data_IF_557024067686
#
_entry.id   IF_557024067686
#
_cell.length_a   1.000
_cell.length_b   1.000
_cell.length_c   1.000
_cell.angle_alpha   90.00
_cell.angle_beta   90.00
_cell.angle_gamma   90.00
#
_symmetry.space_group_name_H-M   'P 1'
#
loop_
_entity.id
_entity.type
_entity.pdbx_description
1 polymer ?
#
# COMPACT_ATOMS: atom_id res chain seq x y z
N UNK A 1 -11.38 33.08 -43.74
CA UNK A 1 -10.53 33.48 -42.66
C UNK A 1 -10.54 33.99 -40.98
N UNK A 2 -11.03 34.92 -40.52
CA UNK A 2 -10.71 34.90 -39.69
C UNK A 2 -11.69 34.26 -38.63
N UNK A 3 -12.27 33.53 -38.56
CA UNK A 3 -12.66 32.57 -38.18
C UNK A 3 -11.30 31.48 -37.75
N UNK A 4 -10.67 30.91 -38.74
CA UNK A 4 -9.97 29.74 -38.85
C UNK A 4 -8.66 30.32 -38.04
N UNK A 5 -8.60 31.91 -38.16
CA UNK A 5 -7.12 32.11 -37.08
C UNK A 5 -8.09 31.82 -35.98
N UNK A 6 -9.00 32.51 -35.20
CA UNK A 6 -9.51 32.93 -33.85
C UNK A 6 -9.42 31.23 -32.78
N UNK A 7 -9.31 29.91 -34.24
CA UNK A 7 -10.18 28.72 -33.64
C UNK A 7 -8.07 27.99 -33.21
N UNK A 8 -7.07 28.90 -34.74
CA UNK A 8 -5.57 28.37 -34.57
C UNK A 8 -4.90 28.72 -33.46
N UNK A 9 -5.70 30.09 -32.61
CA UNK A 9 -5.13 31.04 -32.06
C UNK A 9 -5.35 30.37 -30.37
N UNK A 10 -6.71 30.27 -30.25
CA UNK A 10 -7.36 29.35 -29.28
C UNK A 10 -6.99 27.97 -29.00
N UNK A 11 -6.41 26.90 -29.64
CA UNK A 11 -6.07 25.72 -29.73
C UNK A 11 -4.34 26.08 -29.41
N UNK A 12 -3.34 27.02 -30.48
CA UNK A 12 -2.30 27.25 -29.20
C UNK A 12 -2.53 27.65 -28.15
N UNK A 13 -3.27 28.65 -27.82
CA UNK A 13 -3.09 28.98 -25.88
C UNK A 13 -4.08 27.83 -25.57
N UNK A 14 -4.52 27.13 -25.40
CA UNK A 14 -4.79 25.70 -25.60
C UNK A 14 -3.24 24.60 -25.08
N UNK A 15 -2.56 24.48 -26.34
CA UNK A 15 -1.51 23.92 -26.18
C UNK A 15 -0.43 24.75 -25.21
N UNK A 16 -0.51 25.99 -25.39
CA UNK A 16 0.86 26.64 -24.54
C UNK A 16 -0.13 26.61 -22.91
N UNK A 17 -0.93 26.48 -22.32
CA UNK A 17 -1.98 26.38 -20.84
C UNK A 17 -1.35 24.53 -20.82
N UNK A 18 -1.51 23.81 -21.65
CA UNK A 18 -0.93 22.41 -21.24
C UNK A 18 0.38 21.82 -21.13
N UNK A 19 1.38 23.38 -22.07
CA UNK A 19 2.46 22.93 -22.04
C UNK A 19 3.03 23.88 -20.90
N UNK A 20 2.41 24.88 -19.87
CA UNK A 20 2.99 25.31 -19.01
C UNK A 20 2.47 25.16 -17.69
N UNK A 21 1.42 23.79 -17.74
CA UNK A 21 1.14 23.49 -16.98
C UNK A 21 2.35 22.01 -16.56
N UNK A 22 2.78 21.33 -17.12
CA UNK A 22 4.40 20.96 -17.06
C UNK A 22 5.42 21.81 -16.58
N UNK A 23 5.04 22.91 -15.70
CA UNK A 23 5.89 22.85 -14.52
C UNK A 23 6.60 21.91 -13.69
N UNK A 24 7.86 21.44 -14.35
CA UNK A 24 8.86 20.67 -14.19
C UNK A 24 8.89 21.04 -12.22
N UNK A 25 8.59 20.29 -11.69
CA UNK A 25 8.49 20.32 -10.40
C UNK A 25 9.89 20.92 -9.84
N UNK A 26 10.05 22.27 -9.65
CA UNK A 26 11.49 22.40 -8.85
C UNK A 26 11.99 21.25 -8.21
N UNK A 27 12.75 20.39 -7.55
CA UNK A 27 13.21 20.00 -6.38
C UNK A 27 13.25 21.05 -5.36
N UNK A 28 11.97 21.07 -4.68
CA UNK A 28 12.08 21.46 -3.32
C UNK A 28 12.87 21.33 -2.25
N UNK A 29 13.41 21.95 -2.08
CA UNK A 29 14.43 21.62 -1.03
C UNK A 29 14.04 21.22 0.20
N UNK A 30 13.79 19.80 0.64
CA UNK A 30 13.25 19.30 1.16
C UNK A 30 13.63 19.89 2.56
N UNK A 31 12.66 19.96 3.21
CA UNK A 31 12.54 21.03 4.57
C UNK A 31 13.61 19.45 5.62
N UNK A 32 14.35 19.52 6.59
CA UNK A 32 15.29 18.62 7.27
C UNK A 32 14.05 18.29 7.87
N UNK A 33 13.81 16.65 8.11
CA UNK A 33 12.74 16.22 8.45
C UNK A 33 12.49 16.28 10.31
N UNK A 34 11.12 16.54 10.87
CA UNK A 34 11.23 17.11 11.99
C UNK A 34 11.75 15.75 13.11
N UNK A 35 12.60 16.05 14.35
CA UNK A 35 12.74 14.77 14.92
C UNK A 35 11.82 13.96 15.95
N UNK A 36 11.12 14.63 15.55
CA UNK A 36 9.68 13.94 16.06
C UNK A 36 8.84 12.93 15.11
N UNK A 37 9.24 13.44 14.03
CA UNK A 37 8.45 12.38 12.58
C UNK A 37 9.83 11.02 12.92
N UNK A 38 10.76 11.54 12.87
CA UNK A 38 12.03 10.31 12.93
C UNK A 38 12.05 9.22 14.51
N UNK A 39 11.46 10.03 14.90
CA UNK A 39 11.51 8.94 16.50
C UNK A 39 10.34 8.40 16.23
N UNK A 40 9.15 8.68 15.74
CA UNK A 40 7.73 7.80 15.29
C UNK A 40 7.94 6.76 14.36
N UNK A 41 8.49 7.36 13.32
CA UNK A 41 9.33 6.16 12.01
C UNK A 41 9.82 5.04 12.51
N UNK A 42 10.86 5.50 13.81
CA UNK A 42 11.92 4.31 13.99
C UNK A 42 11.04 3.73 15.17
N UNK A 43 10.01 4.14 15.72
CA UNK A 43 9.09 3.73 16.50
C UNK A 43 8.29 2.14 16.05
N UNK A 44 7.66 3.03 14.92
CA UNK A 44 6.28 2.13 14.82
C UNK A 44 6.76 1.39 13.34
N UNK A 45 7.44 2.07 12.44
CA UNK A 45 7.70 1.20 10.54
C UNK A 45 9.19 0.32 10.55
N UNK A 46 8.80 -0.63 10.93
CA UNK A 46 9.80 -1.50 11.05
C UNK A 46 10.72 -1.47 9.65
N UNK A 47 10.06 -1.63 8.73
CA UNK A 47 10.80 -1.46 7.39
C UNK A 47 12.30 0.15 7.33
N UNK A 48 11.65 1.13 8.21
CA UNK A 48 12.29 2.37 7.90
C UNK A 48 13.44 1.97 9.21
N UNK A 49 13.87 1.46 10.59
CA UNK A 49 14.13 0.89 11.41
C UNK A 49 15.14 0.74 10.87
N UNK A 50 15.13 -0.41 9.36
CA UNK A 50 16.01 -1.50 9.02
C UNK A 50 16.95 -0.86 8.02
N UNK A 51 16.52 0.47 7.66
CA UNK A 51 17.35 1.28 6.40
C UNK A 51 18.35 1.93 6.72
N UNK A 52 19.12 2.28 6.03
CA UNK A 52 20.73 2.48 6.21
C UNK A 52 20.31 4.68 6.29
N UNK A 53 21.41 5.07 6.75
CA UNK A 53 21.74 6.48 6.71
C UNK A 53 20.53 7.19 5.30
N UNK A 54 21.39 6.89 4.28
CA UNK A 54 20.95 7.48 3.05
C UNK A 54 19.36 7.08 2.44
N UNK A 55 19.42 5.72 3.08
CA UNK A 55 17.90 5.19 2.52
C UNK A 55 16.62 5.65 3.44
N UNK A 56 17.27 5.99 5.23
CA UNK A 56 16.23 6.61 5.80
C UNK A 56 15.81 7.98 5.16
N UNK A 57 17.02 8.90 4.88
CA UNK A 57 16.90 10.21 3.98
C UNK A 57 15.53 10.00 3.13
N UNK A 58 15.70 9.33 2.46
CA UNK A 58 15.50 8.96 1.01
C UNK A 58 14.06 8.63 1.54
N UNK A 59 13.60 7.86 2.31
CA UNK A 59 12.08 7.36 3.44
C UNK A 59 11.29 8.65 3.74
N UNK A 60 12.24 9.38 4.57
CA UNK A 60 11.47 10.77 4.52
C UNK A 60 11.08 12.07 3.84
N UNK A 61 12.04 11.60 2.73
CA UNK A 61 11.93 12.52 1.91
C UNK A 61 10.52 12.27 1.36
N UNK A 62 10.38 10.95 1.06
CA UNK A 62 8.86 10.60 0.25
C UNK A 62 8.23 10.53 1.22
N UNK A 63 7.92 10.28 2.16
CA UNK A 63 6.87 10.77 3.01
C UNK A 63 6.48 12.17 3.32
N UNK A 64 7.32 12.58 3.18
CA UNK A 64 7.00 14.50 2.72
C UNK A 64 6.30 15.09 2.20
N UNK A 65 6.53 14.65 0.96
CA UNK A 65 6.14 14.35 -0.51
C UNK A 65 4.97 13.97 -0.74
N UNK A 66 4.82 12.60 0.03
CA UNK A 66 3.44 12.07 -0.16
C UNK A 66 2.18 12.76 1.04
N UNK A 67 2.51 12.90 1.68
CA UNK A 67 1.72 13.58 2.72
C UNK A 67 1.73 16.02 2.40
N UNK A 68 2.71 16.00 1.06
CA UNK A 68 1.98 17.54 0.86
C UNK A 68 0.95 16.84 -0.58
N UNK A 69 1.00 15.73 -1.41
CA UNK A 69 0.20 15.38 -1.93
C UNK A 69 -1.22 15.26 -2.02
N UNK A 70 -1.12 14.35 -0.89
CA UNK A 70 -2.25 13.41 -0.35
C UNK A 70 -2.90 14.17 0.94
N UNK A 71 -4.42 14.03 1.13
CA UNK A 71 -4.91 14.34 2.23
C UNK A 71 -4.96 13.22 3.17
N UNK A 72 -5.09 13.34 4.37
CA UNK A 72 -5.05 12.13 5.26
C UNK A 72 -6.63 13.00 6.06
N UNK A 73 -7.55 12.39 5.97
CA UNK A 73 -8.72 12.80 6.85
C UNK A 73 -9.75 12.04 7.45
N UNK A 74 -9.85 11.87 8.82
CA UNK A 74 -10.68 11.29 9.46
C UNK A 74 -12.10 11.37 9.43
N UNK A 75 -12.61 10.42 9.33
CA UNK A 75 -14.31 10.65 9.15
C UNK A 75 -14.65 9.65 10.76
N UNK A 76 -15.30 10.85 11.14
CA UNK A 76 -16.07 10.43 12.82
C UNK A 76 -14.73 10.18 13.71
N UNK A 77 -13.59 10.41 13.70
CA UNK A 77 -12.24 9.98 14.17
C UNK A 77 -11.05 11.30 13.77
N UNK A 78 -10.64 11.47 14.95
CA UNK A 78 -9.48 12.40 14.99
C UNK A 78 -8.06 11.98 14.44
N UNK A 79 -7.58 12.24 13.41
CA UNK A 79 -6.07 12.22 12.67
C UNK A 79 -5.15 12.52 13.63
N UNK A 80 -4.01 12.09 13.93
CA UNK A 80 -3.14 12.52 14.71
C UNK A 80 -2.00 12.68 13.84
N UNK A 81 -0.41 12.86 14.15
CA UNK A 81 0.31 12.77 13.44
C UNK A 81 0.57 11.45 13.34
N UNK A 82 1.18 10.25 14.34
CA UNK A 82 1.46 9.15 13.97
C UNK A 82 0.79 8.50 12.76
N UNK A 83 -0.77 8.91 12.89
CA UNK A 83 -2.36 8.32 11.88
C UNK A 83 -0.55 8.49 10.02
N UNK A 84 -1.25 9.74 10.16
CA UNK A 84 -0.50 10.29 9.10
C UNK A 84 1.04 9.52 8.02
N UNK A 85 1.49 9.63 9.67
CA UNK A 85 3.17 8.87 9.25
C UNK A 85 2.88 7.33 9.11
N UNK A 86 2.02 6.86 9.25
CA UNK A 86 1.74 5.63 9.00
C UNK A 86 0.70 5.10 7.62
N UNK A 87 -0.03 6.02 7.42
CA UNK A 87 -0.77 6.38 5.74
C UNK A 87 0.54 6.01 5.03
N UNK A 88 1.49 7.30 4.85
CA UNK A 88 2.77 7.96 4.34
C UNK A 88 3.34 6.66 4.48
N UNK A 89 3.76 5.41 5.36
CA UNK A 89 4.67 4.75 5.30
C UNK A 89 3.88 3.78 4.55
N UNK A 90 2.90 3.23 4.39
CA UNK A 90 2.23 2.21 3.78
C UNK A 90 2.30 2.60 2.24
N UNK A 91 2.08 3.75 2.07
CA UNK A 91 2.57 4.62 0.33
C UNK A 91 3.81 4.19 0.16
N UNK A 92 4.92 4.78 0.83
CA UNK A 92 6.23 4.61 0.24
C UNK A 92 6.85 3.19 0.31
N UNK A 93 6.65 2.37 1.22
CA UNK A 93 7.28 1.35 0.84
C UNK A 93 6.99 0.29 -0.22
N UNK A 94 6.14 0.24 -0.69
CA UNK A 94 6.11 -0.18 -2.33
C UNK A 94 6.78 0.49 -3.22
N UNK A 95 6.14 1.95 -3.03
CA UNK A 95 7.17 2.82 -4.05
C UNK A 95 8.46 2.74 -3.88
N UNK A 96 8.95 2.28 -2.99
CA UNK A 96 10.89 3.19 -2.36
C UNK A 96 11.77 2.33 -3.61
N UNK A 97 11.83 1.68 -4.24
CA UNK A 97 12.43 1.13 -5.26
C UNK A 97 11.83 2.14 -6.74
N UNK A 98 11.59 2.32 -6.92
CA UNK A 98 11.12 3.70 -7.71
C UNK A 98 11.01 5.32 -7.26
N UNK A 99 11.56 5.90 -7.01
CA UNK A 99 12.32 7.14 -6.25
C UNK A 99 11.64 8.32 -7.29
N UNK A 100 11.37 8.32 -8.54
CA UNK A 100 10.31 9.13 -9.45
C UNK A 100 8.70 8.88 -9.46
N UNK A 101 8.15 7.88 -8.90
CA UNK A 101 7.13 7.69 -8.84
C UNK A 101 6.04 8.02 -7.46
N UNK A 102 5.27 8.61 -7.84
CA UNK A 102 3.77 9.36 -6.50
C UNK A 102 2.68 8.63 -7.13
N UNK A 103 1.74 8.44 -6.58
CA UNK A 103 0.56 8.16 -6.66
C UNK A 103 -0.65 9.09 -7.34
N UNK A 104 -0.71 8.95 -8.92
CA UNK A 104 -1.18 9.73 -9.46
C UNK A 104 -2.96 10.02 -9.58
N UNK A 105 -3.19 8.72 -9.12
CA UNK A 105 -4.75 8.51 -8.72
C UNK A 105 -5.22 8.65 -7.50
N UNK A 106 -4.36 8.85 -6.70
CA UNK A 106 -4.93 9.69 -5.26
C UNK A 106 -4.63 10.55 -4.78
N UNK A 107 -6.26 11.46 -4.54
CA UNK A 107 -5.86 12.55 -3.75
C UNK A 107 -6.15 12.80 -2.04
N UNK A 108 -6.50 11.38 -1.71
CA UNK A 108 -7.26 11.62 -0.27
C UNK A 108 -7.44 10.47 0.60
N UNK A 109 -6.72 9.71 1.57
CA UNK A 109 -6.84 8.86 2.62
C UNK A 109 -7.63 9.22 3.59
N UNK A 110 -9.01 8.51 3.32
CA UNK A 110 -10.16 8.58 5.11
C UNK A 110 -9.89 7.58 5.74
N UNK A 111 -9.70 7.92 7.07
CA UNK A 111 -9.47 6.95 8.31
C UNK A 111 -10.71 7.36 8.79
N UNK A 112 -11.70 5.82 8.82
CA UNK A 112 -12.36 5.33 9.61
C UNK A 112 -12.17 4.58 11.15
N UNK A 113 -13.31 4.69 12.44
CA UNK A 113 -12.56 4.57 13.46
C UNK A 113 -12.47 3.01 14.09
N UNK A 114 -13.70 2.60 13.08
CA UNK A 114 -13.65 0.90 12.76
C UNK A 114 -13.46 0.27 11.38
N UNK A 115 -13.55 -1.03 11.33
CA UNK A 115 -14.00 -1.64 9.91
C UNK A 115 -15.69 -1.05 9.31
N UNK A 116 -16.00 -1.24 8.11
CA UNK A 116 -16.87 -0.35 7.23
C UNK A 116 -17.25 -1.87 6.56
N UNK A 117 -18.10 -1.63 5.80
CA UNK A 117 -18.98 -2.40 5.04
C UNK A 117 -19.57 -1.89 3.51
N UNK A 118 -19.76 -2.88 2.30
CA UNK A 118 -19.80 -1.89 1.21
C UNK A 118 -20.75 -0.27 0.77
N UNK A 119 -21.45 -0.25 1.86
CA UNK A 119 -22.74 0.61 1.88
C UNK A 119 -21.80 2.24 2.85
N UNK A 120 -20.37 2.09 3.33
CA UNK A 120 -19.86 2.53 4.12
C UNK A 120 -19.74 2.87 5.65
N UNK A 121 -21.00 2.09 6.06
CA UNK A 121 -21.53 2.09 7.31
C UNK A 121 -20.55 1.47 8.50
N UNK A 122 -19.96 2.23 9.31
CA UNK A 122 -19.22 1.93 10.84
C UNK A 122 -19.68 1.06 11.26
N UNK A 123 -19.00 0.03 11.53
CA UNK A 123 -19.22 -1.03 12.68
C UNK A 123 -20.18 -2.13 12.23
N UNK A 124 -20.25 -2.39 10.71
CA UNK A 124 -21.25 -3.12 10.42
C UNK A 124 -20.75 -4.62 10.69
N UNK A 125 -21.84 -5.44 11.35
CA UNK A 125 -21.29 -7.05 11.74
C UNK A 125 -21.37 -7.57 10.48
N UNK A 126 -22.31 -7.27 9.16
CA UNK A 126 -22.68 -8.04 8.12
C UNK A 126 -21.32 -8.64 7.25
N UNK A 127 -20.00 -7.27 6.99
CA UNK A 127 -19.58 -7.48 6.41
C UNK A 127 -18.43 -6.45 6.90
N UNK A 128 -17.13 -6.72 6.99
CA UNK A 128 -15.94 -6.27 7.49
C UNK A 128 -15.36 -6.11 6.60
N UNK A 129 -15.07 -4.75 6.15
CA UNK A 129 -13.70 -4.29 5.27
C UNK A 129 -12.83 -3.47 5.93
N UNK A 130 -11.86 -3.42 5.90
CA UNK A 130 -10.93 -2.67 6.95
C UNK A 130 -10.23 -1.35 5.97
N UNK A 131 -9.93 -2.17 4.63
CA UNK A 131 -9.52 -0.80 3.35
C UNK A 131 -9.95 -0.88 2.22
N UNK A 132 -10.26 0.03 1.35
CA UNK A 132 -10.52 -0.06 0.47
C UNK A 132 -10.33 1.03 -0.69
N UNK A 133 -10.17 0.74 -1.95
CA UNK A 133 -9.55 1.80 -3.02
C UNK A 133 -11.02 2.25 -3.31
N UNK A 134 -10.83 3.62 -3.64
CA UNK A 134 -12.64 4.04 -4.04
C UNK A 134 -12.13 3.52 -5.65
N UNK A 135 -13.84 3.98 -6.37
CA UNK A 135 -14.36 4.04 -7.51
C UNK A 135 -15.48 5.00 -8.10
N UNK A 136 -15.73 5.22 -9.37
CA UNK A 136 -16.47 6.28 -9.56
C UNK A 136 -16.87 7.64 -8.70
N UNK A 137 -17.93 7.65 -7.68
CA UNK A 137 -17.70 8.87 -7.40
C UNK A 137 -16.54 9.21 -6.19
N UNK A 138 -15.93 7.93 -5.85
CA UNK A 138 -14.80 7.94 -4.76
C UNK A 138 -13.59 7.51 -5.31
N UNK A 139 -13.38 7.84 -6.82
CA UNK A 139 -12.96 8.13 -7.67
C UNK A 139 -11.15 9.33 -6.82
N UNK A 140 -10.09 8.76 -6.59
CA UNK A 140 -8.82 9.48 -6.11
C UNK A 140 -9.09 9.04 -4.53
N UNK A 141 -9.95 8.23 -3.94
CA UNK A 141 -9.71 8.58 -2.69
C UNK A 141 -9.36 7.00 -1.93
N UNK A 142 -8.61 6.59 -1.02
CA UNK A 142 -8.80 5.34 -0.29
C UNK A 142 -9.65 5.42 1.17
N UNK A 143 -10.16 4.24 1.31
CA UNK A 143 -10.34 4.65 3.04
C UNK A 143 -9.77 3.41 3.61
N UNK A 144 -9.16 3.89 4.96
CA UNK A 144 -8.71 2.80 5.87
C UNK A 144 -9.22 2.61 6.93
N UNK A 145 -9.24 1.46 7.75
CA UNK A 145 -9.87 1.58 9.18
C UNK A 145 -8.57 1.99 10.22
N UNK A 146 -8.69 2.75 10.91
CA UNK A 146 -7.61 3.91 11.52
C UNK A 146 -7.10 2.46 12.55
N UNK A 147 -8.21 1.34 12.76
CA UNK A 147 -6.66 0.28 13.91
C UNK A 147 -6.37 -0.83 13.19
N UNK A 148 -6.78 -1.48 12.10
CA UNK A 148 -6.75 -1.99 11.39
C UNK A 148 -5.01 -1.48 10.73
N UNK A 149 -5.09 0.00 10.57
CA UNK A 149 -3.78 0.26 9.95
C UNK A 149 -2.92 0.60 10.49
N UNK A 150 -3.08 0.73 12.04
CA UNK A 150 -2.27 0.53 13.20
C UNK A 150 -1.70 -0.77 13.17
N UNK A 151 -2.85 -1.68 13.57
CA UNK A 151 -2.21 -3.19 13.30
C UNK A 151 -1.26 -3.86 12.47
N UNK A 152 -1.57 -3.43 11.20
CA UNK A 152 -0.23 -3.32 10.62
C UNK A 152 0.52 -3.18 10.49
N UNK A 153 1.42 -2.27 11.53
CA UNK A 153 2.61 -1.62 11.64
C UNK A 153 2.98 -2.35 13.20
N UNK A 154 2.27 -2.23 13.91
CA UNK A 154 2.42 -2.76 15.44
C UNK A 154 2.75 -4.58 15.25
N UNK A 155 2.13 -5.32 14.53
CA UNK A 155 2.24 -6.76 14.46
C UNK A 155 3.07 -6.79 13.42
N UNK A 156 4.44 -6.72 13.36
CA UNK A 156 5.55 -7.34 12.22
C UNK A 156 5.39 -8.77 11.84
N UNK A 157 4.62 -9.57 12.47
CA UNK A 157 4.58 -11.43 12.10
C UNK A 157 4.06 -11.82 12.15
N UNK A 158 2.26 -11.04 11.46
CA UNK A 158 1.26 -11.56 11.64
C UNK A 158 1.04 -11.75 9.70
N UNK A 159 1.78 -11.14 9.41
CA UNK A 159 2.26 -11.22 7.72
C UNK A 159 1.27 -10.72 6.93
N UNK A 160 0.32 -9.35 7.96
CA UNK A 160 -0.53 -8.83 7.28
C UNK A 160 -0.38 -7.17 7.66
N UNK A 161 -0.96 -6.52 6.35
CA UNK A 161 -0.74 -5.14 6.63
C UNK A 161 -1.92 -4.10 5.96
N UNK A 162 -2.72 -3.71 6.27
CA UNK A 162 -3.96 -3.24 5.40
C UNK A 162 -3.78 -1.92 4.27
N UNK A 163 -2.70 -1.20 5.26
CA UNK A 163 -2.21 -0.26 4.06
C UNK A 163 -1.07 -0.83 3.48
N UNK A 164 -0.60 -1.38 3.59
CA UNK A 164 0.32 -2.01 2.16
C UNK A 164 -0.61 -2.78 1.13
N UNK A 165 -1.32 -3.34 1.89
CA UNK A 165 -2.21 -3.81 0.88
C UNK A 165 -3.16 -2.92 -0.16
N UNK A 166 -3.75 -2.18 0.42
CA UNK A 166 -4.55 -1.44 -0.64
C UNK A 166 -3.92 -0.05 -1.13
N UNK A 167 -2.42 -0.28 -0.94
CA UNK A 167 -1.55 1.00 -1.78
C UNK A 167 -0.63 -0.01 -2.79
N UNK A 168 -1.13 -1.36 -2.58
CA UNK A 168 -0.50 -2.47 -3.73
C UNK A 168 -1.47 -2.26 -4.92
N UNK A 169 -2.55 -2.11 -4.80
CA UNK A 169 -4.24 -1.79 -5.23
C UNK A 169 -3.59 -0.95 -6.18
N UNK A 170 -3.24 0.54 -5.96
CA UNK A 170 -2.94 1.15 -5.98
C UNK A 170 -1.69 1.45 -7.04
N UNK A 171 -0.67 0.52 -6.41
CA UNK A 171 0.64 0.33 -7.31
C UNK A 171 0.25 -0.64 -8.64
N UNK A 172 -0.78 -1.45 -8.59
CA UNK A 172 -1.43 -2.54 -9.72
C UNK A 172 -1.91 -1.38 -10.60
N UNK A 173 -2.89 -0.59 -9.94
CA UNK A 173 -2.90 0.81 -10.92
C UNK A 173 -2.41 1.57 -11.71
N UNK A 174 -1.08 1.64 -11.65
CA UNK A 174 -0.28 2.94 -12.50
C UNK A 174 -0.40 2.57 -13.33
N UNK A 175 -0.73 1.49 -14.26
CA UNK A 175 -0.55 1.37 -15.77
C UNK A 175 -2.56 1.63 -16.16
N UNK A 176 -3.14 2.12 -15.32
CA UNK A 176 -4.37 2.65 -15.80
C UNK A 176 -5.74 1.51 -15.46
N UNK A 177 -5.42 0.40 -14.78
CA UNK A 177 -5.83 -0.91 -14.43
C UNK A 177 -5.71 -1.53 -13.18
N UNK A 178 -6.51 -2.03 -12.64
CA UNK A 178 -6.11 -3.35 -11.38
C UNK A 178 -6.13 -4.30 -11.68
N UNK A 179 -5.55 -4.77 -12.71
CA UNK A 179 -6.22 -6.22 -13.23
C UNK A 179 -4.94 -7.62 -12.26
N UNK A 180 -4.35 -7.13 -11.55
CA UNK A 180 -3.44 -7.63 -10.91
C UNK A 180 -1.67 -8.14 -11.77
N UNK A 181 -1.68 -7.63 -12.57
CA UNK A 181 -0.11 -7.66 -13.37
C UNK A 181 0.41 -6.52 -13.02
N UNK A 182 1.29 -6.36 -12.46
CA UNK A 182 2.38 -5.28 -12.01
C UNK A 182 2.66 -4.65 -12.75
N UNK A 183 2.96 -3.35 -12.38
CA UNK A 183 4.07 -2.19 -13.56
C UNK A 183 4.97 -3.01 -14.45
N UNK A 184 5.56 -2.85 -15.25
CA UNK A 184 6.49 -3.49 -16.36
C UNK A 184 6.31 -4.67 -16.24
N UNK A 185 4.96 -5.67 -16.46
CA UNK A 185 5.05 -7.03 -16.88
C UNK A 185 3.62 -6.81 -17.58
N UNK A 186 3.69 -6.04 -18.41
CA UNK A 186 2.20 -6.02 -19.30
C UNK A 186 2.12 -6.29 -20.71
N UNK A 187 3.84 -6.58 -20.70
CA UNK A 187 4.24 -7.47 -22.05
C UNK A 187 4.03 -8.56 -22.16
N UNK A 188 3.07 -9.46 -22.79
CA UNK A 188 2.44 -10.88 -23.34
C UNK A 188 3.65 -11.89 -22.83
N UNK A 189 4.77 -11.60 -23.02
CA UNK A 189 6.43 -12.46 -22.78
C UNK A 189 6.26 -12.02 -21.31
N UNK A 190 5.65 -11.14 -20.30
CA UNK A 190 6.15 -11.45 -19.30
C UNK A 190 4.62 -11.95 -18.32
N UNK A 191 3.28 -10.93 -18.80
CA UNK A 191 2.14 -11.30 -18.38
C UNK A 191 1.47 -12.49 -18.29
N UNK A 192 1.94 -13.73 -19.42
CA UNK A 192 1.72 -14.45 -19.09
C UNK A 192 2.30 -15.60 -18.80
N UNK A 193 2.96 -15.79 -18.18
CA UNK A 193 4.16 -16.30 -17.31
C UNK A 193 3.49 -15.87 -16.01
N UNK A 194 3.58 -14.70 -15.07
CA UNK A 194 3.24 -14.25 -14.00
C UNK A 194 1.69 -14.68 -13.88
N UNK A 195 0.70 -14.57 -15.09
CA UNK A 195 -0.50 -15.14 -14.86
C UNK A 195 -0.92 -16.68 -14.38
N UNK A 196 -0.05 -17.56 -15.14
CA UNK A 196 0.03 -18.71 -15.22
C UNK A 196 0.58 -19.40 -13.60
N UNK A 197 2.13 -18.40 -13.00
CA UNK A 197 2.52 -18.88 -11.58
C UNK A 197 1.09 -17.79 -10.52
N UNK A 198 0.44 -17.38 -10.92
CA UNK A 198 -1.00 -16.65 -9.78
C UNK A 198 -1.81 -17.71 -10.03
N UNK A 199 -2.00 -18.70 -10.91
CA UNK A 199 -2.90 -19.70 -10.92
C UNK A 199 -2.29 -20.75 -10.18
N UNK A 200 -1.04 -21.37 -10.27
CA UNK A 200 -0.34 -22.06 -9.51
C UNK A 200 -0.53 -21.93 -8.17
N UNK A 201 0.00 -21.10 -7.44
CA UNK A 201 -0.23 -20.34 -6.21
C UNK A 201 -1.25 -20.40 -5.87
N UNK A 202 -2.40 -19.72 -6.67
CA UNK A 202 -3.93 -20.24 -6.11
C UNK A 202 -4.38 -21.20 -5.72
N UNK A 203 -4.11 -22.54 -6.54
CA UNK A 203 -4.05 -23.61 -6.77
C UNK A 203 -3.65 -24.54 -5.39
N UNK A 204 -2.53 -23.90 -5.09
CA UNK A 204 -1.66 -24.65 -3.76
C UNK A 204 -1.98 -23.66 -2.66
N UNK A 205 -2.82 -22.38 -2.57
CA UNK A 205 -3.40 -22.26 -1.41
C UNK A 205 -4.70 -22.96 -1.29
N UNK A 206 -5.65 -22.89 -2.16
CA UNK A 206 -6.67 -23.99 -2.32
C UNK A 206 -6.75 -25.39 -1.84
N UNK A 207 -5.68 -25.75 -2.09
CA UNK A 207 -5.22 -27.05 -1.72
C UNK A 207 -4.50 -27.14 -0.11
N UNK A 208 -5.03 -26.20 0.20
CA UNK A 208 -4.09 -26.18 1.63
C UNK A 208 -2.50 -26.58 1.92
N UNK A 209 -1.87 -26.32 0.67
CA UNK A 209 -0.10 -26.36 0.34
C UNK A 209 0.26 -25.14 1.05
N UNK A 210 -0.48 -24.16 1.19
CA UNK A 210 0.74 -22.70 1.06
C UNK A 210 0.02 -22.32 2.69
N UNK A 211 1.67 -21.84 3.16
CA UNK A 211 1.15 -21.02 4.14
C UNK A 211 0.46 -19.26 4.07
N UNK A 212 0.05 -19.07 2.22
CA UNK A 212 -0.15 -17.46 1.94
C UNK A 212 -1.74 -17.67 2.64
N UNK A 213 -2.13 -16.31 2.56
CA UNK A 213 -3.33 -16.04 3.07
C UNK A 213 -4.81 -16.59 2.14
N UNK A 214 -5.40 -17.82 2.55
CA UNK A 214 -6.97 -17.47 1.85
C UNK A 214 -7.42 -16.54 0.96
N UNK A 215 -7.47 -15.36 1.27
CA UNK A 215 -7.63 -14.16 1.05
C UNK A 215 -7.52 -13.60 -0.50
N UNK A 216 -6.30 -14.30 -0.74
CA UNK A 216 -5.38 -14.11 -2.03
C UNK A 216 -5.95 -15.08 -2.98
N UNK A 217 -6.85 -16.09 -2.66
CA UNK A 217 -8.08 -16.70 -3.89
C UNK A 217 -9.06 -16.13 -4.45
N UNK A 218 -9.09 -14.92 -3.48
CA UNK A 218 -10.74 -14.02 -4.07
C UNK A 218 -10.56 -14.25 -5.96
N UNK A 219 -9.56 -13.29 -5.78
CA UNK A 219 -8.86 -12.78 -7.28
C UNK A 219 -7.69 -12.70 -7.71
N UNK A 220 -7.23 -12.19 -8.98
CA UNK A 220 -5.90 -11.69 -8.80
C UNK A 220 -5.60 -10.47 -8.24
N UNK A 221 -6.45 -9.52 -8.26
CA UNK A 221 -5.55 -8.54 -7.88
C UNK A 221 -5.65 -8.83 -5.97
N UNK A 222 -6.47 -9.58 -5.62
CA UNK A 222 -6.51 -9.93 -3.99
C UNK A 222 -4.97 -10.47 -3.72
N UNK A 223 -4.98 -11.58 -4.61
CA UNK A 223 -3.09 -12.27 -5.10
C UNK A 223 -2.09 -11.27 -4.57
N UNK A 224 -2.15 -10.48 -5.77
CA UNK A 224 -1.10 -9.23 -5.60
C UNK A 224 -1.08 -8.56 -4.31
N UNK A 225 -2.10 -8.57 -3.87
CA UNK A 225 -1.83 -7.20 -2.63
C UNK A 225 -1.57 -8.35 -1.26
N UNK A 226 -2.18 -9.32 -1.31
CA UNK A 226 -1.42 -10.39 -0.29
C UNK A 226 -0.36 -10.73 -0.43
N UNK A 227 0.36 -11.03 -1.57
CA UNK A 227 1.58 -11.67 -1.49
C UNK A 227 2.77 -10.36 -1.75
N UNK A 228 2.07 -8.80 -1.81
CA UNK A 228 2.92 -7.32 -1.19
C UNK A 228 3.30 -7.60 0.18
N UNK A 229 1.84 -7.65 1.12
CA UNK A 229 1.74 -7.85 2.56
C UNK A 229 2.78 -9.21 2.85
N UNK A 230 3.20 -10.52 2.29
CA UNK A 230 3.75 -10.84 2.91
C UNK A 230 5.32 -10.63 2.64
N UNK A 231 5.33 -10.04 1.11
CA UNK A 231 7.12 -9.50 0.94
C UNK A 231 6.90 -8.53 1.62
N UNK A 232 6.23 -6.99 1.60
CA UNK A 232 7.17 -6.13 3.01
C UNK A 232 7.16 -6.98 4.37
N UNK A 233 6.32 -7.50 4.84
CA UNK A 233 5.68 -7.72 6.37
C UNK A 233 6.84 -8.93 6.78
N UNK A 234 7.10 -10.19 6.06
CA UNK A 234 8.15 -10.92 6.11
C UNK A 234 8.36 -11.73 5.25
N UNK A 235 9.71 -11.26 4.43
CA UNK A 235 10.53 -11.30 2.99
C UNK A 235 11.51 -12.97 3.78
N UNK A 236 11.65 -12.83 4.65
CA UNK A 236 12.85 -14.23 4.82
C UNK A 236 11.81 -15.65 4.95
N UNK A 237 10.78 -15.42 5.62
CA UNK A 237 9.86 -16.48 5.15
C UNK A 237 9.29 -16.74 3.75
N UNK A 238 8.75 -16.00 3.64
CA UNK A 238 8.42 -15.81 1.80
C UNK A 238 9.49 -16.38 0.90
N UNK A 239 10.98 -15.71 1.17
CA UNK A 239 11.90 -16.50 0.66
C UNK A 239 11.93 -17.71 1.00
N UNK A 240 12.04 -18.20 2.05
CA UNK A 240 12.04 -19.71 2.28
C UNK A 240 11.36 -20.45 1.87
N UNK A 241 10.09 -20.04 1.71
CA UNK A 241 9.04 -20.87 1.72
C UNK A 241 7.97 -21.09 0.27
N UNK A 242 8.38 -19.77 -0.42
CA UNK A 242 8.10 -19.52 -1.93
C UNK A 242 8.98 -18.45 -2.10
N UNK A 243 10.33 -19.12 -2.69
CA UNK A 243 11.76 -18.46 -3.27
C UNK A 243 11.35 -17.98 -4.95
N UNK A 244 10.33 -18.56 -5.28
CA UNK A 244 9.74 -17.97 -6.74
C UNK A 244 9.16 -16.60 -6.78
N UNK A 245 8.02 -16.53 -5.80
CA UNK A 245 7.34 -15.59 -5.54
C UNK A 245 8.10 -14.71 -5.17
N UNK A 246 8.97 -14.67 -4.02
CA UNK A 246 9.92 -13.79 -3.74
C UNK A 246 10.90 -13.19 -4.49
N UNK A 247 11.33 -14.11 -5.78
CA UNK A 247 11.93 -13.47 -6.58
C UNK A 247 11.46 -12.67 -7.41
N UNK A 248 10.12 -12.77 -7.72
CA UNK A 248 8.84 -12.13 -8.42
C UNK A 248 8.83 -10.78 -8.03
N UNK A 249 8.43 -10.92 -6.56
CA UNK A 249 8.08 -9.64 -6.49
C UNK A 249 9.26 -8.75 -5.72
N UNK A 250 11.08 -9.36 -6.20
CA UNK A 250 11.47 -8.37 -6.03
C UNK A 250 12.38 -7.66 -7.12
N UNK A 251 11.87 -8.09 -8.06
CA UNK A 251 11.21 -8.00 -9.65
C UNK A 251 10.87 -6.55 -9.78
N UNK A 252 9.45 -7.18 -8.97
CA UNK A 252 8.13 -6.12 -9.36
C UNK A 252 8.14 -4.56 -8.75
N UNK A 253 8.82 -5.02 -7.76
CA UNK A 253 8.86 -3.67 -6.31
C UNK A 253 10.39 -3.12 -6.59
N UNK A 254 11.27 -3.41 -7.26
CA UNK A 254 12.87 -3.31 -7.15
C UNK A 254 13.53 -3.31 -5.75
N UNK A 255 13.25 -4.45 -5.13
CA UNK A 255 13.55 -4.33 -4.06
C UNK A 255 13.92 -5.30 -3.37
N UNK A 256 15.31 -5.84 -2.71
CA UNK A 256 15.92 -7.07 -1.93
C UNK A 256 15.91 -7.16 -0.60
N UNK A 257 14.53 -7.16 -0.26
CA UNK A 257 14.25 -6.70 1.43
C UNK A 257 14.59 -7.99 1.97
N UNK A 258 15.44 -9.15 1.75
CA UNK A 258 16.27 -9.84 2.70
C UNK A 258 17.31 -9.70 2.72
N UNK A 259 17.94 -8.69 1.64
CA UNK A 259 19.01 -7.45 2.21
C UNK A 259 19.35 -6.19 3.36
N UNK A 260 18.02 -5.65 2.73
CA UNK A 260 17.41 -4.46 3.85
C UNK A 260 17.36 -5.29 4.95
N UNK A 261 16.48 -6.05 5.29
CA UNK A 261 15.15 -6.44 6.93
C UNK A 261 16.70 -7.20 7.32
N UNK A 262 16.75 -7.19 8.68
CA UNK A 262 17.36 -7.89 9.17
C UNK A 262 16.82 -8.99 9.64
N UNK A 263 16.69 -10.37 9.21
CA UNK A 263 15.99 -11.66 10.03
C UNK A 263 15.59 -11.92 11.79
N UNK A 264 16.76 -11.77 12.13
CA UNK A 264 16.17 -11.41 13.49
C UNK A 264 15.53 -9.57 14.30
N UNK A 265 15.49 -8.89 13.63
CA UNK A 265 14.99 -7.25 13.55
C UNK A 265 13.22 -7.73 13.93
N UNK A 266 12.59 -8.45 13.60
CA UNK A 266 11.27 -8.78 14.04
C UNK A 266 10.99 -8.85 15.63
N UNK A 267 9.81 -7.58 15.92
CA UNK A 267 9.55 -7.84 17.84
C UNK A 267 9.30 -9.28 17.75
N UNK A 268 9.44 -9.96 18.96
CA UNK A 268 8.88 -11.08 19.41
C UNK A 268 7.17 -11.00 19.07
N UNK A 269 6.64 -11.80 18.78
CA UNK A 269 5.05 -11.62 18.52
C UNK A 269 4.53 -11.41 20.05
N UNK A 270 4.00 -10.60 20.00
CA UNK A 270 2.89 -9.78 21.11
C UNK A 270 1.42 -10.77 21.04
N UNK A 271 1.90 -11.65 21.13
CA UNK A 271 1.09 -12.70 21.32
C UNK A 271 -0.94 -12.53 21.22
N UNK A 272 -1.78 -11.62 20.57
CA UNK A 272 -3.02 -11.48 20.53
C UNK A 272 -3.51 -13.09 21.21
N UNK A 273 -4.31 -12.46 22.33
CA UNK A 273 -4.95 -13.85 23.12
C UNK A 273 -6.28 -14.25 21.84
N UNK A 274 -6.99 -15.15 21.52
CA UNK A 274 -7.46 -15.94 20.54
C UNK A 274 -8.74 -15.42 20.91
N UNK A 275 -8.97 -15.20 22.41
CA UNK A 275 -10.17 -14.45 22.58
C UNK A 275 -10.56 -12.52 22.93
N UNK A 276 -9.37 -12.33 23.03
CA UNK A 276 -9.28 -11.10 22.58
C UNK A 276 -9.65 -10.25 21.54
N UNK A 277 -10.48 -8.82 21.89
CA UNK A 277 -10.81 -8.02 20.87
C UNK A 277 -9.82 -7.79 19.55
N UNK A 278 -10.88 -7.95 18.53
CA UNK A 278 -9.63 -8.16 17.29
C UNK A 278 -9.35 -6.80 17.26
N UNK A 279 -7.78 -6.60 16.59
CA UNK A 279 -6.96 -5.67 16.81
C UNK A 279 -7.67 -4.56 15.38
N UNK A 280 -8.20 -5.25 14.37
CA UNK A 280 -8.71 -4.19 13.42
C UNK A 280 -10.18 -3.52 13.47
N UNK A 281 -10.19 -3.58 14.96
CA UNK A 281 -11.65 -2.88 15.80
C UNK A 281 -13.22 -3.66 15.39
N UNK A 282 -13.06 -4.42 14.56
CA UNK A 282 -14.44 -5.19 13.94
C UNK A 282 -15.52 -5.26 14.71
N UNK A 283 -15.01 -5.32 16.56
CA UNK A 283 -15.85 -5.84 17.48
C UNK A 283 -15.74 -7.30 17.91
N UNK A 284 -15.34 -7.70 17.18
CA UNK A 284 -15.20 -9.62 17.20
C UNK A 284 -13.90 -9.96 17.58
N UNK A 285 -14.50 -10.92 18.63
CA UNK A 285 -12.99 -11.58 19.05
C UNK A 285 -12.21 -11.98 18.02
N UNK A 286 -10.79 -12.22 18.15
CA UNK A 286 -9.98 -12.45 17.36
C UNK A 286 -10.11 -13.52 16.17
N UNK A 287 -9.75 -14.54 16.89
CA UNK A 287 -10.51 -16.10 16.54
C UNK A 287 -11.87 -16.15 15.94
N UNK A 288 -12.32 -15.23 15.55
CA UNK A 288 -13.48 -14.91 14.57
C UNK A 288 -13.44 -14.10 13.65
N UNK A 289 -12.66 -13.05 13.71
CA UNK A 289 -12.05 -12.15 13.00
C UNK A 289 -10.71 -12.42 11.93
N UNK A 290 -9.53 -11.21 12.53
CA UNK A 290 -8.46 -11.12 11.73
C UNK A 290 -7.78 -13.06 12.03
N UNK A 291 -7.78 -13.90 13.14
CA UNK A 291 -7.19 -15.01 13.43
C UNK A 291 -8.25 -15.97 13.06
N UNK A 292 -9.03 -15.75 12.07
CA UNK A 292 -10.03 -17.20 11.55
C UNK A 292 -9.10 -17.73 10.74
N UNK A 293 -8.37 -18.57 10.77
CA UNK A 293 -7.76 -19.63 9.67
C UNK A 293 -8.79 -20.49 9.44
#
# INVERSE_FOLDING_TARGET
MVFSIILGLIVILIFAFKKSNKSGKEVTQLMTTPLKWKAILTEHVHFYRNLNDHQQRQFESDVQRFLADTRVTGVQTQVDLVDRLLVASSAVIPLFGFPAWNYKYLDEVLLYPSSFDRDYNIGSKKEIITGMVGTGAMEGKMILSKPALHAGFDITNDKKNVGIHEFAHLFDKENGEVDGIPPGFEDKAYALPWLDFVKKKTDEILARHSDIDGYGTTNRQEFFAVASEYFFERPHLLKEKHPQLYKTLSKVFHQDLTAVIDKDSYSKPKAIGRNSPCPCGSGKKYKHCCGKE
#
